data_IF_705510611412
#
_entry.id   IF_705510611412
#
_cell.length_a   1.000
_cell.length_b   1.000
_cell.length_c   1.000
_cell.angle_alpha   90.00
_cell.angle_beta   90.00
_cell.angle_gamma   90.00
#
_symmetry.space_group_name_H-M   'P 1'
#
loop_
_entity.id
_entity.type
_entity.pdbx_description
1 polymer ?
#
# COMPACT_ATOMS: atom_id res chain seq x y z
N UNK A 1 7.57 -23.34 -9.69
CA UNK A 1 6.92 -23.74 -8.92
C UNK A 1 5.57 -24.11 -9.10
N UNK A 2 4.99 -25.12 -8.75
CA UNK A 2 3.15 -25.28 -8.64
C UNK A 2 2.82 -24.22 -7.82
N UNK A 3 1.26 -23.87 -8.49
CA UNK A 3 0.33 -23.12 -7.54
C UNK A 3 -0.35 -23.92 -6.79
N UNK A 4 0.24 -24.09 -5.42
CA UNK A 4 -1.00 -25.04 -4.56
C UNK A 4 -2.44 -24.59 -5.23
N UNK A 5 -3.25 -23.79 -4.22
CA UNK A 5 -3.91 -23.23 -4.40
C UNK A 5 -3.80 -21.60 -4.61
N UNK A 6 -4.92 -20.87 -5.41
CA UNK A 6 -5.88 -20.03 -5.91
C UNK A 6 -6.20 -19.05 -5.04
N UNK A 7 -5.89 -18.24 -3.73
CA UNK A 7 -6.76 -17.94 -2.93
C UNK A 7 -7.68 -16.66 -3.09
N UNK A 8 -7.70 -16.17 -4.41
CA UNK A 8 -8.07 -15.27 -4.54
C UNK A 8 -7.55 -14.55 -5.94
N UNK A 9 -8.93 -14.60 -7.03
CA UNK A 9 -8.87 -13.88 -8.39
C UNK A 9 -8.72 -12.46 -8.83
N UNK A 10 -8.46 -12.29 -10.05
CA UNK A 10 -8.18 -10.71 -10.26
C UNK A 10 -9.59 -10.02 -10.09
N UNK A 11 -11.00 -10.38 -9.84
CA UNK A 11 -12.48 -10.08 -9.72
C UNK A 11 -12.47 -9.96 -8.13
N UNK A 12 -11.80 -10.83 -7.40
CA UNK A 12 -11.91 -11.38 -6.26
C UNK A 12 -10.87 -9.99 -5.43
N UNK A 13 -9.27 -9.83 -6.04
CA UNK A 13 -8.79 -8.56 -5.72
C UNK A 13 -9.34 -7.03 -6.14
N UNK A 14 -10.12 -6.96 -6.88
CA UNK A 14 -10.84 -5.75 -7.64
C UNK A 14 -11.76 -5.77 -6.51
N UNK A 15 -12.54 -6.49 -6.60
CA UNK A 15 -13.79 -6.25 -5.38
C UNK A 15 -13.55 -6.25 -3.80
N UNK A 16 -12.35 -6.77 -3.25
CA UNK A 16 -11.68 -6.60 -1.72
C UNK A 16 -11.28 -5.43 -1.93
N UNK A 17 -10.51 -4.72 -2.66
CA UNK A 17 -10.00 -3.07 -3.11
C UNK A 17 -10.81 -2.51 -3.09
N UNK A 18 -12.01 -2.36 -3.59
CA UNK A 18 -13.10 -1.67 -3.46
C UNK A 18 -14.18 -1.22 -2.45
N UNK A 19 -14.21 -2.74 -1.47
CA UNK A 19 -14.82 -2.80 -0.16
C UNK A 19 -13.79 -2.11 0.64
N UNK A 20 -12.47 -2.47 0.95
CA UNK A 20 -11.35 -1.71 1.55
C UNK A 20 -11.38 0.43 1.27
N UNK A 21 -11.61 0.73 -0.15
CA UNK A 21 -11.65 2.22 -0.48
C UNK A 21 -13.00 2.59 0.71
N UNK A 22 -14.12 2.42 0.50
CA UNK A 22 -15.40 2.28 1.09
C UNK A 22 -15.34 2.93 2.90
N UNK A 23 -14.68 1.50 2.90
CA UNK A 23 -14.29 1.71 4.74
C UNK A 23 -13.36 2.16 4.97
N UNK A 24 -12.49 2.70 4.25
CA UNK A 24 -11.37 3.91 4.59
C UNK A 24 -12.11 5.25 5.35
N UNK A 25 -12.70 5.66 3.26
CA UNK A 25 -13.27 6.73 3.69
C UNK A 25 -14.19 6.84 4.27
N UNK A 26 -15.27 6.06 4.82
CA UNK A 26 -16.61 6.23 6.30
C UNK A 26 -15.70 6.38 7.19
N UNK A 27 -15.04 5.68 7.95
CA UNK A 27 -14.09 5.88 9.44
C UNK A 27 -13.50 6.61 9.27
N UNK A 28 -13.01 7.58 8.10
CA UNK A 28 -12.26 8.81 8.24
C UNK A 28 -12.98 9.66 7.88
N UNK A 29 -14.72 10.13 7.62
CA UNK A 29 -15.87 10.31 7.42
C UNK A 29 -15.12 11.42 6.38
N UNK A 30 -15.01 11.06 5.08
CA UNK A 30 -14.43 11.71 4.05
C UNK A 30 -12.63 11.32 3.75
N UNK A 31 -12.27 12.12 2.77
CA UNK A 31 -11.27 11.99 2.16
C UNK A 31 -9.96 13.14 2.51
N UNK A 32 -10.49 14.39 3.48
CA UNK A 32 -9.68 15.84 3.88
C UNK A 32 -8.41 15.72 4.20
N UNK A 33 -8.61 14.68 5.65
CA UNK A 33 -6.84 14.46 6.04
C UNK A 33 -6.23 13.33 5.76
N UNK A 34 -6.63 12.60 4.53
CA UNK A 34 -5.92 11.51 4.59
C UNK A 34 -4.80 11.22 3.83
N UNK A 35 -3.43 10.25 3.73
CA UNK A 35 -2.83 10.11 2.92
C UNK A 35 -2.49 8.14 3.13
N UNK A 36 -1.81 7.80 1.93
CA UNK A 36 -2.08 5.97 1.94
C UNK A 36 -0.29 5.80 1.78
N UNK A 37 0.26 5.08 2.89
CA UNK A 37 1.78 4.43 2.92
C UNK A 37 1.76 3.17 2.06
N UNK A 38 2.23 2.95 0.72
CA UNK A 38 2.91 1.51 0.74
C UNK A 38 4.39 0.86 1.22
N UNK A 39 4.47 -0.18 1.92
CA UNK A 39 5.28 -0.72 2.24
C UNK A 39 5.82 -1.82 0.91
N UNK A 40 7.03 -1.14 1.07
CA UNK A 40 7.88 -2.07 -0.21
C UNK A 40 8.05 -3.16 -0.48
N UNK A 41 8.00 -4.25 -0.89
CA UNK A 41 7.69 -3.99 -2.72
C UNK A 41 6.38 -3.71 -3.10
N UNK A 42 5.57 -4.88 -2.85
CA UNK A 42 3.91 -5.28 -3.66
C UNK A 42 3.49 -4.11 -2.97
N UNK A 43 3.91 -3.81 -1.40
CA UNK A 43 2.53 -2.57 -0.92
C UNK A 43 2.16 -1.51 -1.09
N UNK A 44 3.86 -1.02 -2.20
CA UNK A 44 3.87 0.37 -3.08
C UNK A 44 2.47 0.02 -4.29
N UNK A 45 2.50 -0.76 -5.24
CA UNK A 45 1.47 -0.50 -5.89
C UNK A 45 0.02 -1.21 -5.26
N UNK A 46 -0.50 -1.62 -4.08
CA UNK A 46 -1.50 -1.66 -3.63
C UNK A 46 -1.74 -0.15 -3.02
N UNK A 47 -0.99 0.22 -2.33
CA UNK A 47 -0.92 1.86 -2.20
C UNK A 47 -1.78 3.14 -2.95
N UNK A 48 -1.01 2.87 -4.26
CA UNK A 48 -1.00 3.04 -5.09
C UNK A 48 -2.90 3.23 -5.92
N UNK A 49 -2.81 2.04 -6.12
CA UNK A 49 -4.58 1.47 -6.60
C UNK A 49 -5.54 2.07 -5.40
N UNK A 50 -5.02 2.07 -4.16
CA UNK A 50 -6.11 2.44 -3.18
C UNK A 50 -6.50 4.22 -3.25
N UNK A 51 -4.91 4.77 -2.98
CA UNK A 51 -5.00 5.96 -3.43
C UNK A 51 -5.49 6.59 -4.58
N UNK A 52 -5.65 6.35 -5.74
CA UNK A 52 -6.31 6.24 -6.98
C UNK A 52 -7.68 6.13 -7.02
N UNK A 53 -8.22 4.58 -6.29
CA UNK A 53 -9.94 4.74 -6.16
C UNK A 53 -10.45 5.78 -4.69
N UNK A 54 -9.76 5.95 -3.87
CA UNK A 54 -10.32 7.04 -3.11
C UNK A 54 -10.44 8.34 -4.04
N UNK A 55 -9.42 8.98 -4.63
CA UNK A 55 -9.44 10.01 -5.22
C UNK A 55 -9.98 9.94 -6.46
N UNK A 56 -10.56 8.98 -7.07
CA UNK A 56 -12.55 8.88 -7.73
C UNK A 56 -13.44 8.94 -7.28
N UNK A 57 -13.30 8.46 -6.22
CA UNK A 57 -14.76 8.46 -5.21
C UNK A 57 -15.16 9.97 -4.45
N UNK A 58 -14.12 10.15 -3.93
CA UNK A 58 -13.95 11.55 -3.52
C UNK A 58 -13.57 12.71 -3.77
N UNK A 59 -13.46 12.65 -5.19
CA UNK A 59 -12.96 13.79 -6.19
C UNK A 59 -11.89 14.47 -5.00
N UNK A 60 -10.96 14.39 -4.95
CA UNK A 60 -9.84 14.83 -3.98
C UNK A 60 -8.33 14.20 -4.23
N UNK A 61 -7.38 14.70 -4.74
CA UNK A 61 -6.20 13.80 -4.66
C UNK A 61 -5.44 13.32 -3.43
N UNK A 62 -5.44 11.60 -3.35
CA UNK A 62 -4.98 11.06 -2.47
C UNK A 62 -3.29 11.47 -2.47
N UNK A 63 -2.39 11.94 -1.27
CA UNK A 63 -0.63 11.68 -1.33
C UNK A 63 -0.25 10.13 -1.43
N UNK A 64 0.30 9.33 -1.81
CA UNK A 64 1.06 8.52 -1.69
C UNK A 64 2.32 8.48 -1.25
N UNK A 65 3.13 7.58 -0.23
CA UNK A 65 3.95 7.72 0.08
C UNK A 65 4.70 6.36 0.25
N UNK A 66 6.11 5.99 0.01
CA UNK A 66 6.58 4.71 -0.15
C UNK A 66 7.50 4.14 1.22
N UNK A 67 7.42 3.29 2.18
CA UNK A 67 8.08 3.07 3.42
C UNK A 67 8.94 1.80 2.92
N UNK A 68 10.53 1.83 2.90
CA UNK A 68 10.95 1.02 3.36
C UNK A 68 11.52 0.80 4.57
N UNK A 69 11.27 -0.64 4.88
CA UNK A 69 11.67 -1.40 6.13
C UNK A 69 12.51 -2.01 6.22
N UNK A 70 13.67 -1.90 5.23
CA UNK A 70 14.30 -3.15 5.02
C UNK A 70 15.53 -3.24 6.42
N UNK A 71 15.76 -2.20 7.23
CA UNK A 71 16.74 -2.34 8.10
C UNK A 71 16.27 -2.25 9.25
N UNK A 72 14.92 -2.01 9.07
CA UNK A 72 13.93 -2.52 10.54
C UNK A 72 13.69 -3.93 10.87
N UNK A 73 13.90 -5.01 10.04
CA UNK A 73 13.23 -6.43 10.04
C UNK A 73 14.31 -6.73 11.04
N UNK A 74 14.20 -7.57 12.02
CA UNK A 74 14.78 -8.43 12.95
C UNK A 74 15.61 -9.15 12.21
N UNK A 75 15.05 -10.13 11.22
CA UNK A 75 15.49 -10.83 9.79
C UNK A 75 16.77 -10.48 9.23
N UNK A 76 16.92 -9.49 9.38
CA UNK A 76 18.37 -8.56 8.76
C UNK A 76 19.43 -9.00 8.95
N UNK A 77 19.66 -8.93 10.29
CA UNK A 77 20.62 -9.81 11.09
C UNK A 77 21.49 -11.20 10.56
N UNK A 78 20.31 -11.88 10.26
CA UNK A 78 20.30 -13.31 9.87
C UNK A 78 20.65 -13.63 8.58
N UNK A 79 20.76 -12.95 7.46
CA UNK A 79 20.78 -13.03 5.90
C UNK A 79 22.19 -12.93 5.57
N UNK A 80 22.95 -13.94 4.99
CA UNK A 80 23.65 -14.08 4.69
C UNK A 80 24.13 -12.97 3.31
N UNK A 81 22.80 -12.56 2.62
CA UNK A 81 23.54 -10.87 1.68
C UNK A 81 22.86 -10.45 2.27
N UNK A 82 23.91 -9.19 1.62
CA UNK A 82 23.48 -7.77 2.02
C UNK A 82 22.03 -7.28 1.10
N UNK A 83 21.36 -6.72 2.53
CA UNK A 83 19.81 -5.91 1.70
C UNK A 83 20.14 -5.05 0.65
N UNK A 84 19.80 -5.12 -0.50
CA UNK A 84 19.01 -3.88 -1.22
C UNK A 84 18.18 -2.77 -0.21
N UNK A 85 18.83 -1.49 0.15
CA UNK A 85 17.70 -0.94 0.50
C UNK A 85 17.34 -0.16 -0.74
N UNK A 86 16.06 0.15 -0.52
CA UNK A 86 15.72 1.32 -1.52
C UNK A 86 15.09 2.78 -0.83
N UNK A 87 14.70 3.99 -0.90
CA UNK A 87 14.32 5.09 -0.73
C UNK A 87 13.29 5.09 -0.17
N UNK A 88 12.79 5.64 1.26
CA UNK A 88 11.39 6.38 1.42
C UNK A 88 11.77 7.32 1.11
N UNK A 89 9.95 7.41 0.29
CA UNK A 89 9.24 8.35 0.18
C UNK A 89 8.09 8.90 0.48
N UNK A 90 8.26 9.88 1.24
CA UNK A 90 7.20 10.66 2.18
C UNK A 90 6.96 12.06 2.17
N UNK A 91 6.33 12.60 0.90
CA UNK A 91 6.50 14.04 0.60
C UNK A 91 5.44 14.99 1.13
N UNK A 92 4.51 14.67 1.90
CA UNK A 92 3.20 14.84 2.19
C UNK A 92 3.74 15.59 3.63
N UNK A 93 4.43 15.57 4.42
CA UNK A 93 4.41 16.52 5.84
C UNK A 93 4.59 17.74 5.40
N UNK A 94 4.65 18.80 4.40
CA UNK A 94 5.30 20.13 4.50
C UNK A 94 3.98 21.33 4.42
#
# INVERSE_FOLDING_TARGET
>A
MKVKEKIMDADDIERTLNRLVYEIVERNKGSKNLAVVGIRTRGEFLAKRIAEKISKLENNQIPVGILDITFYRDDVRLKLRQPEVKTTEINFFN
#
